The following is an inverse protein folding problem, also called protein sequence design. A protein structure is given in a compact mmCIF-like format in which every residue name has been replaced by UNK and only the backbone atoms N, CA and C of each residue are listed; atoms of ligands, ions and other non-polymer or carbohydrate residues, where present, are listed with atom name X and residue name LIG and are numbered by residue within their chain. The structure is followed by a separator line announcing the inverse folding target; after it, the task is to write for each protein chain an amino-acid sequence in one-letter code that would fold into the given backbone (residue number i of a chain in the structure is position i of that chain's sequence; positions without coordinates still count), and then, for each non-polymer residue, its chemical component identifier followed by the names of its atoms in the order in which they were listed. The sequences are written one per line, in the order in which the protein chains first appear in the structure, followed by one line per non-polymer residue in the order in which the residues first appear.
data_IF_186162729456
#
_entry.id   IF_186162729456
#
_cell.length_a   1.000
_cell.length_b   1.000
_cell.length_c   1.000
_cell.angle_alpha   90.00
_cell.angle_beta   90.00
_cell.angle_gamma   90.00
#
_symmetry.space_group_name_H-M   'P 1'
#
loop_
_entity.id
_entity.type
_entity.pdbx_description
1 polymer ?
#
# COMPACT_ATOMS: atom_id res chain seq x y z
N UNK A 1 30.95 13.39 8.28
CA UNK A 1 29.88 12.75 7.21
C UNK A 1 29.15 12.10 8.01
N UNK A 2 27.88 11.99 8.22
CA UNK A 2 26.76 11.50 8.96
C UNK A 2 27.17 10.01 8.31
N UNK A 3 27.43 8.87 8.99
CA UNK A 3 27.47 7.67 8.58
C UNK A 3 26.17 7.02 8.93
N UNK A 4 25.03 6.83 7.70
CA UNK A 4 23.53 6.15 7.97
C UNK A 4 24.40 4.68 7.93
N UNK A 5 23.57 4.26 9.46
CA UNK A 5 23.24 2.88 9.63
C UNK A 5 21.86 2.43 9.30
N UNK A 6 21.95 1.01 8.11
CA UNK A 6 20.70 0.55 7.89
C UNK A 6 20.20 -0.59 8.75
N UNK A 7 19.05 -0.37 9.27
CA UNK A 7 18.45 -1.52 9.77
C UNK A 7 17.57 -2.09 8.81
N UNK A 8 16.90 -3.60 8.87
CA UNK A 8 16.27 -3.84 8.46
C UNK A 8 14.83 -4.61 9.77
N UNK A 9 13.61 -4.01 9.53
CA UNK A 9 12.54 -4.34 10.33
C UNK A 9 11.21 -5.50 10.05
N UNK A 10 11.58 -6.18 10.37
CA UNK A 10 10.03 -7.53 9.88
C UNK A 10 9.00 -7.66 11.23
N UNK A 11 7.72 -7.38 11.17
CA UNK A 11 6.62 -7.38 12.10
C UNK A 11 6.05 -8.47 11.18
N UNK A 12 5.98 -9.51 11.95
CA UNK A 12 5.20 -10.54 11.69
C UNK A 12 3.44 -10.49 11.71
N UNK A 13 2.84 -10.71 10.86
CA UNK A 13 1.33 -11.23 10.83
C UNK A 13 1.01 -12.59 10.49
N UNK A 14 -0.11 -13.10 11.18
CA UNK A 14 -0.81 -14.56 10.68
C UNK A 14 -0.45 -14.80 9.40
N UNK A 15 -1.26 -13.40 8.54
CA UNK A 15 -1.38 -13.98 7.05
C UNK A 15 -0.47 -13.90 6.23
N UNK A 16 0.89 -13.44 6.68
CA UNK A 16 2.28 -13.23 5.95
C UNK A 16 2.59 -14.83 5.73
N UNK A 17 2.62 -14.75 4.67
CA UNK A 17 3.31 -16.14 3.50
C UNK A 17 4.48 -16.15 3.42
N UNK A 18 5.20 -14.92 4.11
CA UNK A 18 7.16 -14.82 3.95
C UNK A 18 7.54 -15.24 5.33
N UNK A 19 8.68 -16.84 5.06
CA UNK A 19 9.09 -17.02 6.32
C UNK A 19 10.58 -15.79 6.21
N UNK A 20 10.51 -15.32 7.91
CA UNK A 20 11.10 -14.08 8.65
C UNK A 20 12.66 -15.05 8.36
N UNK A 21 13.13 -16.05 8.51
CA UNK A 21 14.50 -16.89 8.38
C UNK A 21 15.52 -16.42 7.09
N UNK A 22 14.16 -16.89 5.72
CA UNK A 22 15.17 -16.18 4.46
C UNK A 22 15.37 -15.03 4.46
N UNK A 23 14.50 -13.81 4.76
CA UNK A 23 14.80 -12.49 4.81
C UNK A 23 16.00 -11.94 6.11
N UNK A 24 15.90 -12.91 7.02
CA UNK A 24 17.42 -12.72 8.22
C UNK A 24 18.63 -13.04 7.23
N UNK A 25 19.09 -14.34 6.90
CA UNK A 25 19.74 -15.27 6.27
C UNK A 25 19.89 -13.67 5.14
N UNK A 26 19.33 -12.93 4.22
CA UNK A 26 19.63 -11.98 3.01
C UNK A 26 20.31 -11.08 3.76
N UNK A 27 19.39 -10.47 4.54
CA UNK A 27 19.92 -8.99 5.39
C UNK A 27 21.23 -9.37 5.73
N UNK A 28 21.40 -10.36 6.24
CA UNK A 28 22.98 -10.97 7.17
C UNK A 28 23.69 -10.51 5.98
N UNK A 29 24.00 -10.91 4.81
CA UNK A 29 24.45 -11.15 3.57
C UNK A 29 25.08 -9.87 2.54
N UNK A 30 23.90 -8.44 3.14
CA UNK A 30 24.20 -7.42 2.52
C UNK A 30 24.93 -6.61 4.20
N UNK A 31 25.14 -7.46 5.37
CA UNK A 31 25.75 -6.31 6.12
C UNK A 31 24.56 -5.74 7.57
N UNK A 32 23.08 -6.18 7.26
CA UNK A 32 22.18 -5.27 7.57
C UNK A 32 21.46 -5.67 8.69
N UNK A 33 21.20 -4.93 9.46
CA UNK A 33 20.88 -5.46 11.20
C UNK A 33 19.58 -5.58 10.58
N UNK A 34 19.06 -6.98 11.05
CA UNK A 34 17.60 -7.36 11.12
C UNK A 34 16.96 -7.66 12.62
N UNK A 35 16.07 -6.98 12.21
CA UNK A 35 14.86 -6.92 13.91
C UNK A 35 13.71 -7.71 13.75
N UNK A 36 13.39 -8.71 14.44
CA UNK A 36 11.84 -9.44 14.45
C UNK A 36 11.17 -8.67 15.17
N UNK A 37 10.50 -8.44 15.08
CA UNK A 37 8.87 -8.73 15.71
C UNK A 37 7.74 -8.99 16.00
N UNK A 38 7.26 -9.98 17.10
CA UNK A 38 6.41 -10.71 16.77
C UNK A 38 4.94 -10.33 17.03
N UNK A 39 4.25 -10.05 16.38
CA UNK A 39 2.41 -9.96 16.75
C UNK A 39 1.71 -11.12 17.97
N UNK A 40 2.58 -12.11 18.34
CA UNK A 40 2.06 -13.17 19.36
C UNK A 40 1.24 -12.33 20.81
N UNK A 41 2.21 -11.39 21.27
CA UNK A 41 1.56 -10.66 22.84
C UNK A 41 0.47 -10.05 22.64
N UNK A 42 -0.30 -9.24 21.97
CA UNK A 42 -1.12 -8.18 22.15
C UNK A 42 -2.69 -7.94 21.04
N UNK A 43 -2.99 -9.00 20.83
CA UNK A 43 -4.31 -9.13 20.36
C UNK A 43 -4.90 -10.26 19.60
N UNK A 44 -5.61 -11.37 20.86
CA UNK A 44 -6.36 -12.09 20.37
C UNK A 44 -7.89 -11.69 20.16
N UNK A 45 -8.05 -10.30 19.92
CA UNK A 45 -9.95 -10.24 20.06
C UNK A 45 -9.84 -8.68 18.92
N UNK A 46 -9.53 -8.92 17.85
CA UNK A 46 -10.53 -7.68 16.46
C UNK A 46 -9.94 -8.73 15.01
N UNK A 47 -11.42 -9.59 14.91
CA UNK A 47 -11.21 -10.14 13.79
C UNK A 47 -11.71 -8.96 12.78
N UNK A 48 -10.89 -8.43 11.97
CA UNK A 48 -11.49 -7.63 10.80
C UNK A 48 -10.49 -7.54 9.45
N UNK A 49 -11.23 -8.22 8.71
CA UNK A 49 -10.91 -8.49 7.12
C UNK A 49 -9.28 -8.67 6.83
N UNK A 50 -8.76 -9.84 6.31
CA UNK A 50 -7.53 -10.37 5.36
C UNK A 50 -7.72 -9.65 4.48
N UNK A 51 -7.19 -8.26 4.23
CA UNK A 51 -7.01 -7.36 2.94
C UNK A 51 -5.69 -7.64 2.31
N UNK A 52 -5.43 -8.62 1.87
CA UNK A 52 -3.68 -9.12 0.88
C UNK A 52 -2.92 -7.71 1.15
N UNK A 53 -1.94 -7.46 1.36
CA UNK A 53 -1.04 -6.90 1.18
C UNK A 53 -0.83 -5.27 1.72
N UNK A 54 -1.06 -4.91 3.02
CA UNK A 54 -1.76 -3.71 3.65
C UNK A 54 -0.68 -3.44 4.99
N UNK A 55 0.47 -4.05 4.94
CA UNK A 55 1.71 -4.14 6.30
C UNK A 55 1.67 -3.15 6.18
N UNK A 56 1.79 -1.90 5.79
CA UNK A 56 1.84 -0.38 6.86
C UNK A 56 0.50 0.37 7.42
N UNK A 57 -0.26 -0.03 6.63
CA UNK A 57 -1.49 0.60 7.17
C UNK A 57 -2.32 0.29 8.31
N UNK A 58 -1.98 -0.94 9.07
CA UNK A 58 -2.62 -1.51 10.20
C UNK A 58 -1.79 -0.40 11.56
N UNK A 59 -2.52 0.20 12.29
CA UNK A 59 -2.29 0.78 13.36
C UNK A 59 -0.97 0.03 14.23
N UNK A 60 -1.12 -1.01 14.21
CA UNK A 60 -0.29 -2.09 15.20
C UNK A 60 0.75 -1.90 14.50
N UNK A 61 0.61 -2.23 13.24
CA UNK A 61 2.23 -2.09 12.64
C UNK A 61 2.84 -1.02 13.30
N UNK A 62 2.42 0.38 12.83
CA UNK A 62 2.77 1.36 12.80
C UNK A 62 3.63 1.70 14.38
N UNK A 63 2.18 1.22 15.10
CA UNK A 63 3.16 1.15 16.39
C UNK A 63 4.71 0.71 16.83
N UNK A 64 4.34 -0.51 16.28
CA UNK A 64 5.75 -1.27 16.83
C UNK A 64 7.31 -0.82 16.14
N UNK A 65 6.40 -0.29 14.95
CA UNK A 65 7.83 0.19 14.03
C UNK A 65 8.84 1.57 14.91
N UNK A 66 7.27 2.51 15.40
CA UNK A 66 7.25 3.50 15.83
C UNK A 66 8.23 3.24 17.09
N UNK A 67 8.07 2.43 18.22
CA UNK A 67 8.60 1.12 19.39
C UNK A 67 10.00 1.07 19.20
N UNK A 68 10.33 0.53 18.12
CA UNK A 68 11.46 0.11 17.66
C UNK A 68 12.55 1.37 17.24
N UNK A 69 11.85 2.36 16.54
CA UNK A 69 12.87 2.68 16.08
C UNK A 69 13.14 4.04 17.06
N UNK A 70 12.60 4.03 18.24
CA UNK A 70 12.88 4.80 19.74
C UNK A 70 13.82 3.90 20.88
N UNK A 71 13.37 2.95 20.55
CA UNK A 71 14.42 1.59 21.48
C UNK A 71 15.81 1.44 20.70
N UNK A 72 15.58 1.43 19.56
CA UNK A 72 17.41 1.28 18.83
C UNK A 72 17.93 3.00 18.28
N UNK A 73 17.24 3.93 18.28
CA UNK A 73 17.51 4.86 18.24
C UNK A 73 17.40 5.37 16.59
N UNK A 74 16.89 5.48 16.01
CA UNK A 74 16.50 5.43 14.41
C UNK A 74 15.74 6.73 14.67
N UNK A 75 16.34 7.58 13.80
CA UNK A 75 15.70 8.61 13.23
C UNK A 75 14.82 8.56 12.05
N UNK A 76 14.63 7.80 11.30
CA UNK A 76 13.78 7.44 10.56
C UNK A 76 13.62 6.26 9.99
N UNK A 77 12.43 6.21 9.75
CA UNK A 77 11.71 4.56 8.68
C UNK A 77 11.75 4.89 7.23
N UNK A 78 11.43 4.13 6.76
CA UNK A 78 11.71 4.03 5.08
C UNK A 78 10.64 2.85 4.86
N UNK A 79 9.71 2.95 4.09
CA UNK A 79 7.98 2.48 3.61
C UNK A 79 8.42 2.36 2.24
N UNK A 80 8.72 1.26 1.64
CA UNK A 80 8.38 0.95 0.50
C UNK A 80 7.26 0.88 -0.45
N UNK A 81 6.50 1.65 -0.17
CA UNK A 81 5.07 2.04 -0.95
C UNK A 81 5.54 2.73 -2.43
N UNK A 82 5.03 2.34 -3.19
CA UNK A 82 4.84 2.33 -5.03
C UNK A 82 3.81 3.75 -5.11
N UNK A 83 4.37 4.16 -6.41
CA UNK A 83 3.11 4.97 -7.00
C UNK A 83 1.54 4.93 -7.18
N UNK A 84 1.48 2.79 -7.14
CA UNK A 84 0.13 2.55 -7.34
C UNK A 84 -0.12 2.49 -6.27
N UNK A 85 0.59 2.42 -5.29
CA UNK A 85 -0.39 2.29 -3.91
C UNK A 85 -0.99 4.02 -3.86
N UNK A 86 -0.07 4.84 -4.00
CA UNK A 86 -0.53 6.41 -3.62
C UNK A 86 -1.42 6.35 -4.89
N UNK A 87 -1.62 5.92 -5.94
CA UNK A 87 -2.86 6.35 -6.92
C UNK A 87 -4.94 5.30 -6.54
N UNK A 88 -4.01 4.24 -5.71
CA UNK A 88 -5.01 3.09 -5.38
C UNK A 88 -5.36 3.62 -3.82
N UNK A 89 -4.61 4.86 -2.76
CA UNK A 89 -5.17 5.17 -1.68
C UNK A 89 -6.18 6.34 -2.38
N UNK A 90 -5.40 7.01 -3.02
CA UNK A 90 -6.35 8.27 -3.78
C UNK A 90 -7.80 8.06 -4.30
N UNK A 91 -7.64 6.77 -5.35
CA UNK A 91 -9.48 6.51 -5.04
C UNK A 91 -10.36 6.13 -4.20
N UNK A 92 -9.57 5.21 -3.32
CA UNK A 92 -10.24 5.13 -1.91
C UNK A 92 -10.83 6.65 -1.53
N UNK A 93 -9.75 7.26 -1.05
CA UNK A 93 -10.55 8.86 -0.79
C UNK A 93 -11.38 9.18 -1.32
N UNK A 94 -11.13 9.14 -2.46
CA UNK A 94 -11.92 10.37 -3.28
C UNK A 94 -13.38 9.26 -3.95
N UNK A 95 -13.68 8.26 -3.77
CA UNK A 95 -14.92 7.48 -3.65
C UNK A 95 -15.38 7.56 -2.75
N UNK A 96 -14.76 7.00 -1.52
CA UNK A 96 -15.63 6.58 -0.35
C UNK A 96 -15.46 7.48 0.72
N UNK A 97 -14.06 8.74 0.91
CA UNK A 97 -13.59 9.33 1.86
C UNK A 97 -13.84 10.90 1.46
N UNK A 98 -14.73 10.92 0.69
CA UNK A 98 -14.82 12.35 0.30
C UNK A 98 -13.99 13.46 0.29
N UNK A 99 -12.73 12.90 -0.24
CA UNK A 99 -11.58 13.70 0.37
C UNK A 99 -10.55 13.53 -1.31
N UNK A 100 -9.54 14.73 -1.11
CA UNK A 100 -8.73 14.72 -2.54
C UNK A 100 -7.24 14.32 -1.71
N UNK A 101 -6.79 13.10 -0.80
CA UNK A 101 -5.84 13.16 -0.64
C UNK A 101 -5.26 11.96 -0.78
N UNK A 102 -3.99 11.77 -1.01
CA UNK A 102 -3.36 10.51 -0.96
C UNK A 102 -1.84 10.49 0.23
N UNK A 103 -1.27 9.29 -0.09
CA UNK A 103 0.11 8.68 0.60
C UNK A 103 1.16 10.33 0.49
N UNK A 104 1.19 11.03 1.36
CA UNK A 104 2.40 11.46 1.16
C UNK A 104 3.65 11.18 1.21
N UNK A 105 4.92 11.75 0.44
CA UNK A 105 6.06 11.33 0.00
C UNK A 105 7.07 11.08 1.63
N UNK A 106 6.72 11.93 2.26
CA UNK A 106 7.20 12.13 3.90
C UNK A 106 6.17 12.56 5.19
N UNK A 107 6.16 12.43 6.24
CA UNK A 107 5.56 13.06 7.08
C UNK A 107 6.50 13.00 8.81
N UNK A 108 6.51 13.77 9.54
CA UNK A 108 7.34 13.67 10.60
C UNK A 108 6.58 13.11 12.15
N UNK A 109 6.58 12.03 12.66
CA UNK A 109 5.36 11.92 13.94
C UNK A 109 6.82 12.45 14.85
N UNK A 110 5.82 13.22 15.47
CA UNK A 110 6.42 13.80 16.65
C UNK A 110 6.75 13.24 17.95
N UNK A 111 5.66 12.56 18.56
CA UNK A 111 5.63 12.08 19.72
C UNK A 111 7.17 10.95 19.64
N UNK A 112 6.93 10.31 18.89
CA UNK A 112 8.16 9.44 17.88
C UNK A 112 9.78 9.92 18.16
N UNK A 113 9.38 11.14 18.00
CA UNK A 113 10.75 12.17 16.72
C UNK A 113 11.16 11.21 15.93
N UNK A 114 10.60 10.60 14.73
CA UNK A 114 10.55 9.66 13.79
C UNK A 114 9.95 10.15 12.65
N UNK A 115 11.10 10.49 11.53
CA UNK A 115 10.53 11.01 10.26
C UNK A 115 10.15 9.57 9.35
N UNK A 116 8.90 9.18 8.81
CA UNK A 116 8.55 8.49 7.98
C UNK A 116 8.91 9.10 6.78
N UNK A 117 9.78 7.89 5.28
CA UNK A 117 10.12 8.06 4.15
C UNK A 117 9.87 7.47 3.21
N UNK A 118 9.48 7.66 1.95
CA UNK A 118 8.52 6.59 1.10
C UNK A 118 9.30 7.02 -0.41
N UNK A 119 10.54 6.50 -0.18
CA UNK A 119 11.10 6.35 -1.30
C UNK A 119 11.13 6.00 -2.64
N UNK A 120 10.36 5.10 -2.79
CA UNK A 120 9.12 4.35 -3.90
C UNK A 120 8.19 5.10 -4.83
N UNK A 121 7.70 6.59 -4.06
CA UNK A 121 6.00 7.19 -3.95
C UNK A 121 5.78 7.44 -5.68
N UNK A 122 7.01 7.78 -5.97
CA UNK A 122 7.30 8.23 -7.52
C UNK A 122 7.59 7.21 -8.47
N UNK A 123 7.84 5.55 -8.55
CA UNK A 123 7.79 4.89 -9.07
C UNK A 123 6.90 3.52 -9.09
N UNK A 124 7.07 2.99 -10.40
CA UNK A 124 5.41 1.96 -10.54
C UNK A 124 6.38 1.20 -9.75
N UNK A 125 5.08 0.25 -9.67
CA UNK A 125 5.01 -1.23 -9.42
C UNK A 125 5.67 -2.14 -9.87
N UNK A 126 5.81 -2.12 -11.36
CA UNK A 126 6.11 -3.01 -12.23
C UNK A 126 7.66 -2.59 -12.57
N UNK A 127 8.14 -1.28 -12.81
CA UNK A 127 9.43 -0.85 -12.59
C UNK A 127 10.02 -1.73 -11.75
N UNK A 128 9.89 -1.51 -10.80
CA UNK A 128 10.55 -2.36 -9.83
C UNK A 128 10.53 -3.61 -9.72
N UNK A 129 9.29 -4.46 -10.16
CA UNK A 129 9.22 -6.08 -10.66
C UNK A 129 10.32 -6.30 -11.62
N UNK A 130 10.34 -4.95 -12.54
CA UNK A 130 11.59 -5.44 -13.35
C UNK A 130 12.92 -5.18 -12.59
N UNK A 131 13.33 -4.23 -12.48
CA UNK A 131 14.26 -4.19 -11.59
C UNK A 131 14.90 -5.47 -10.93
N UNK A 132 14.16 -5.75 -9.97
CA UNK A 132 14.27 -7.27 -8.94
C UNK A 132 14.69 -8.03 -9.81
N UNK A 133 13.77 -8.43 -11.47
CA UNK A 133 14.25 -9.34 -12.08
C UNK A 133 15.23 -9.03 -12.73
N UNK A 134 16.01 -8.37 -13.60
CA UNK A 134 17.18 -7.81 -13.81
C UNK A 134 18.25 -7.54 -12.68
N UNK A 135 17.85 -7.27 -11.84
CA UNK A 135 19.04 -7.91 -11.31
C UNK A 135 19.36 -9.41 -10.24
N UNK A 136 18.40 -10.03 -10.28
CA UNK A 136 18.25 -11.42 -10.05
C UNK A 136 18.08 -11.09 -8.17
N UNK A 137 17.35 -10.08 -7.51
CA UNK A 137 16.88 -9.85 -6.34
C UNK A 137 15.66 -11.29 -6.06
N UNK A 138 16.56 -11.70 -4.56
CA UNK A 138 15.83 -12.75 -3.63
C UNK A 138 13.91 -12.23 -4.22
N UNK A 139 13.60 -13.62 -4.62
CA UNK A 139 11.87 -13.28 -4.32
C UNK A 139 11.23 -14.23 -2.69
N UNK A 140 11.06 -13.73 -1.87
CA UNK A 140 10.46 -14.36 -0.76
C UNK A 140 9.03 -14.25 -0.83
N UNK A 141 7.95 -14.04 -1.47
CA UNK A 141 6.45 -14.18 -1.82
C UNK A 141 6.13 -15.35 -2.58
N UNK A 142 7.09 -15.97 -3.56
CA UNK A 142 6.76 -16.92 -3.88
C UNK A 142 7.13 -18.38 -3.11
N UNK A 143 5.93 -19.00 -3.11
CA UNK A 143 6.02 -20.25 -2.69
C UNK A 143 7.56 -21.42 -2.88
N UNK A 144 8.52 -21.94 -2.73
CA UNK A 144 9.29 -22.43 -2.62
C UNK A 144 9.26 -23.85 -3.70
N UNK A 145 8.20 -23.89 -4.01
CA UNK A 145 7.38 -24.80 -5.01
C UNK A 145 7.09 -24.80 -6.47
N UNK A 146 8.06 -23.87 -7.13
CA UNK A 146 8.46 -23.65 -8.87
C UNK A 146 9.49 -23.78 -8.78
N UNK A 147 10.36 -24.40 -9.16
CA UNK A 147 11.45 -24.80 -9.78
C UNK A 147 11.35 -24.55 -10.91
N UNK A 148 12.49 -23.74 -11.68
CA UNK A 148 12.38 -23.34 -13.45
C UNK A 148 12.28 -24.88 -14.29
N UNK A 149 11.06 -24.55 -14.35
CA UNK A 149 11.00 -25.87 -15.61
C UNK A 149 11.46 -25.72 -17.29
N UNK A 150 12.50 -25.96 -17.39
CA UNK A 150 13.40 -25.52 -18.95
C UNK A 150 12.53 -26.76 -19.61
N UNK A 151 11.68 -26.72 -20.20
CA UNK A 151 11.64 -27.43 -21.21
C UNK A 151 10.16 -27.59 -22.07
N UNK A 152 9.92 -27.99 -23.38
CA UNK A 152 9.50 -27.58 -24.76
C UNK A 152 8.31 -28.80 -25.06
N UNK A 153 7.56 -27.46 -25.55
CA UNK A 153 6.39 -27.59 -26.05
C UNK A 153 5.96 -28.90 -26.70
N UNK A 154 5.03 -29.34 -26.99
CA UNK A 154 4.22 -30.41 -27.32
C UNK A 154 2.56 -30.33 -27.51
N UNK A 155 1.83 -29.68 -28.78
CA UNK A 155 0.93 -29.43 -29.38
C UNK A 155 0.08 -31.24 -29.21
N UNK A 156 -0.98 -31.02 -28.25
CA UNK A 156 -1.87 -31.98 -28.94
C UNK A 156 -3.23 -31.92 -29.11
N UNK A 157 -3.51 -31.84 -30.29
CA UNK A 157 -5.15 -31.70 -31.10
C UNK A 157 -5.60 -33.16 -30.02
N UNK A 158 -6.41 -32.78 -30.06
CA UNK A 158 -7.50 -33.93 -30.35
C UNK A 158 -8.85 -33.61 -30.25
N UNK A 159 -9.60 -33.48 -31.26
CA UNK A 159 -11.07 -33.15 -32.26
C UNK A 159 -11.49 -34.99 -32.18
N UNK A 160 -12.47 -34.50 -30.95
CA UNK A 160 -13.60 -35.43 -31.89
C UNK A 160 -15.03 -34.85 -30.54
N UNK A 161 -16.33 -34.98 -31.34
CA UNK A 161 -17.25 -34.98 -32.77
C UNK A 161 -18.62 -35.03 -32.22
N UNK A 162 -19.44 -34.14 -32.70
CA UNK A 162 -20.69 -34.12 -32.45
C UNK A 162 -21.77 -34.41 -31.87
N UNK A 163 -23.41 -34.09 -31.40
CA UNK A 163 -24.15 -33.11 -31.71
C UNK A 163 -25.35 -33.38 -30.56
N UNK A 164 -26.62 -32.71 -30.69
CA UNK A 164 -27.65 -32.05 -30.96
C UNK A 164 -28.37 -30.94 -29.82
N UNK A 165 -28.81 -29.72 -30.52
CA UNK A 165 -30.08 -28.99 -29.67
C UNK A 165 -31.15 -29.91 -30.00
N UNK A 166 -32.11 -29.51 -29.23
CA UNK A 166 -33.16 -29.40 -29.74
C UNK A 166 -34.62 -30.45 -29.25
N UNK A 167 -35.58 -30.20 -28.31
CA UNK A 167 -36.66 -30.32 -28.30
C UNK A 167 -37.77 -30.52 -26.34
N UNK A 168 -38.53 -29.89 -26.96
CA UNK A 168 -39.47 -29.02 -25.50
C UNK A 168 -40.10 -30.40 -24.84
N UNK A 169 -40.32 -30.12 -23.21
CA UNK A 169 -41.90 -30.10 -23.07
C UNK A 169 -41.97 -29.18 -21.87
N UNK A 170 -42.78 -28.24 -21.88
CA UNK A 170 -43.25 -27.51 -20.33
C UNK A 170 -44.01 -28.31 -19.68
N UNK A 171 -43.82 -28.13 -18.31
CA UNK A 171 -44.76 -27.82 -17.50
C UNK A 171 -44.37 -26.99 -16.10
N UNK A 172 -45.67 -25.81 -15.81
CA UNK A 172 -46.16 -25.63 -14.20
C UNK A 172 -45.04 -24.86 -14.25
N UNK A 173 -45.83 -23.24 -13.66
CA UNK A 173 -45.48 -22.09 -12.91
C UNK A 173 -45.54 -22.43 -11.10
N UNK A 174 -44.73 -21.81 -10.68
CA UNK A 174 -44.53 -21.31 -9.16
C UNK A 174 -43.19 -21.47 -8.48
N UNK A 175 -41.97 -20.90 -8.94
CA UNK A 175 -41.08 -21.00 -7.70
C UNK A 175 -40.80 -19.37 -7.40
N UNK A 176 -41.40 -19.10 -6.27
CA UNK A 176 -40.94 -17.70 -5.38
C UNK A 176 -39.46 -17.53 -5.53
N UNK A 177 -38.96 -16.90 -5.83
CA UNK A 177 -37.86 -16.10 -5.66
C UNK A 177 -37.56 -15.63 -4.45
N UNK A 178 -36.97 -16.90 -3.62
CA UNK A 178 -35.89 -16.14 -2.52
C UNK A 178 -35.14 -15.15 -2.70
N UNK A 179 -35.83 -14.05 -2.53
CA UNK A 179 -34.93 -13.07 -2.31
C UNK A 179 -33.79 -13.45 -0.97
N UNK A 180 -33.48 -13.99 -1.16
CA UNK A 180 -32.25 -14.48 -0.29
C UNK A 180 -30.39 -14.34 -1.08
N UNK A 181 -30.89 -13.39 -2.06
CA UNK A 181 -29.36 -12.69 -2.24
C UNK A 181 -28.21 -12.41 -0.96
N UNK A 182 -27.47 -13.03 -1.21
CA UNK A 182 -26.73 -12.44 -0.18
C UNK A 182 -25.96 -11.56 -0.21
N UNK A 183 -25.84 -10.39 0.65
CA UNK A 183 -25.54 -8.91 0.41
C UNK A 183 -23.67 -9.49 -0.27
N UNK A 184 -23.28 -8.41 -1.29
CA UNK A 184 -22.43 -8.51 -1.90
C UNK A 184 -20.99 -8.76 -0.69
N UNK A 185 -20.44 -9.66 -0.66
CA UNK A 185 -19.37 -9.70 0.75
C UNK A 185 -18.36 -8.10 0.19
N UNK A 186 -18.36 -7.04 1.26
CA UNK A 186 -17.53 -5.78 1.52
C UNK A 186 -16.58 -6.13 0.43
N UNK A 187 -16.92 -5.61 -0.76
CA UNK A 187 -15.47 -5.12 -1.53
C UNK A 187 -14.40 -4.79 -0.78
N UNK A 188 -12.83 -5.21 -0.18
CA UNK A 188 -11.81 -4.82 0.18
C UNK A 188 -11.64 -2.80 -0.94
N UNK A 189 -12.40 -1.67 -0.44
CA UNK A 189 -12.20 -0.85 -0.91
C UNK A 189 -10.68 -0.88 -1.62
N UNK A 190 -9.79 -1.10 -1.34
CA UNK A 190 -8.33 -0.76 -1.26
C UNK A 190 -8.19 -1.51 -3.11
N UNK A 191 -8.74 -3.04 -2.80
CA UNK A 191 -8.49 -3.91 -3.82
C UNK A 191 -9.29 -3.62 -5.07
N UNK A 192 -10.77 -3.06 -5.02
CA UNK A 192 -11.06 -2.61 -6.03
C UNK A 192 -10.41 -1.36 -6.77
N UNK A 193 -10.64 -0.36 -5.77
CA UNK A 193 -9.22 0.50 -6.27
C UNK A 193 -8.01 -0.17 -7.18
N UNK A 194 -7.36 -0.59 -6.72
CA UNK A 194 -6.04 -1.54 -7.86
C UNK A 194 -6.73 -2.40 -9.05
N UNK A 195 -8.22 -2.54 -8.89
CA UNK A 195 -8.27 -3.61 -10.17
C UNK A 195 -8.74 -2.36 -11.29
N UNK A 196 -10.10 -1.08 -10.38
CA UNK A 196 -9.91 0.17 -11.23
C UNK A 196 -8.79 0.55 -12.26
N UNK A 197 -7.64 0.97 -11.41
CA UNK A 197 -6.22 0.89 -12.04
C UNK A 197 -5.83 0.52 -13.01
N UNK A 198 -5.34 -1.30 -12.91
CA UNK A 198 -4.85 -1.82 -13.67
C UNK A 198 -6.01 -1.95 -14.85
N UNK A 199 -7.40 -2.07 -14.92
CA UNK A 199 -8.16 -1.84 -15.71
C UNK A 199 -8.49 -1.06 -16.54
N UNK A 200 -7.97 0.08 -16.62
CA UNK A 200 -7.29 1.72 -17.33
C UNK A 200 -5.83 1.74 -17.66
N UNK A 201 -5.43 1.14 -16.93
CA UNK A 201 -3.94 1.35 -17.24
C UNK A 201 -4.28 0.93 -19.03
N UNK A 202 -4.81 -0.63 -19.30
CA UNK A 202 -4.63 -1.23 -20.27
C UNK A 202 -5.38 -0.25 -21.51
N UNK A 203 -6.35 0.78 -20.95
CA UNK A 203 -6.52 1.40 -21.97
C UNK A 203 -6.44 2.73 -22.08
N UNK A 204 -5.58 3.12 -21.40
CA UNK A 204 -4.52 4.32 -21.17
C UNK A 204 -3.33 4.08 -20.79
N UNK A 205 -2.66 4.25 -22.27
CA UNK A 205 -0.99 3.68 -21.77
C UNK A 205 -0.65 4.72 -20.85
N UNK A 206 -0.81 6.10 -20.87
CA UNK A 206 -0.26 7.06 -20.51
C UNK A 206 -1.11 7.86 -18.62
N UNK A 207 -1.92 6.76 -18.59
CA UNK A 207 -2.57 6.99 -16.79
C UNK A 207 -1.86 7.36 -15.99
N UNK A 208 -0.82 6.55 -15.63
CA UNK A 208 0.46 6.80 -14.41
C UNK A 208 1.17 7.91 -14.65
N UNK A 209 1.48 8.05 -15.74
CA UNK A 209 2.27 9.77 -16.26
C UNK A 209 1.37 10.91 -15.93
N UNK A 210 0.12 10.63 -16.22
CA UNK A 210 -0.92 11.74 -15.42
C UNK A 210 -0.93 11.87 -14.47
N UNK A 211 -1.39 10.44 -13.77
CA UNK A 211 -1.46 10.42 -12.01
C UNK A 211 -0.39 10.75 -11.41
N UNK A 212 1.07 10.71 -11.39
CA UNK A 212 2.06 10.67 -11.24
C UNK A 212 2.58 12.32 -10.92
N UNK A 213 1.92 13.12 -12.15
CA UNK A 213 1.84 14.76 -12.20
C UNK A 213 0.78 14.82 -11.63
N UNK A 214 -0.81 14.26 -11.57
CA UNK A 214 -1.58 15.22 -10.96
C UNK A 214 -1.54 15.11 -9.20
N UNK A 215 -1.02 13.76 -8.59
CA UNK A 215 -1.27 13.72 -7.49
C UNK A 215 0.32 14.22 -6.77
N UNK A 216 0.76 14.92 -7.68
CA UNK A 216 2.01 15.27 -6.92
C UNK A 216 1.91 16.37 -5.84
N UNK A 217 1.76 17.49 -6.20
CA UNK A 217 1.06 18.42 -5.07
C UNK A 217 0.32 17.98 -3.55
N UNK A 218 -0.10 16.99 -4.07
CA UNK A 218 -0.85 16.18 -2.51
C UNK A 218 0.23 14.96 -2.38
N UNK A 219 0.85 14.19 -2.82
CA UNK A 219 2.67 13.31 -2.73
C UNK A 219 3.23 14.12 -1.75
N UNK A 220 3.58 15.46 -2.52
CA UNK A 220 4.66 16.12 -1.72
C UNK A 220 4.38 16.99 -0.30
N UNK A 221 3.35 16.73 0.10
CA UNK A 221 2.71 17.59 1.13
C UNK A 221 2.62 18.83 1.32
N UNK A 222 2.46 19.94 0.18
CA UNK A 222 2.08 21.30 -0.09
C UNK A 222 1.27 21.45 0.72
N UNK A 223 1.29 21.57 1.75
CA UNK A 223 -0.32 22.50 2.46
C UNK A 223 -0.86 23.40 1.33
N UNK A 224 -1.27 23.63 0.98
CA UNK A 224 -1.94 24.72 -0.60
C UNK A 224 -2.31 25.83 0.44
N UNK A 225 -2.73 25.81 1.52
CA UNK A 225 -3.69 26.68 2.62
C UNK A 225 -2.49 27.21 3.36
N UNK A 226 -0.95 26.80 4.26
CA UNK A 226 -0.18 27.39 5.06
C UNK A 226 0.54 28.42 4.28
N UNK A 227 0.48 27.97 2.45
CA UNK A 227 1.23 29.05 1.60
C UNK A 227 0.10 30.72 1.52
N UNK A 228 -0.87 30.31 1.59
CA UNK A 228 -2.13 31.55 1.58
C UNK A 228 -2.32 32.12 3.28
N UNK A 229 -1.92 31.37 4.26
CA UNK A 229 -2.25 31.85 5.64
C UNK A 229 -0.63 32.77 5.45
N UNK A 230 0.13 31.96 5.27
CA UNK A 230 1.67 32.90 5.13
C UNK A 230 1.41 34.47 4.33
N UNK A 231 0.52 34.12 3.52
CA UNK A 231 0.77 35.33 2.39
C UNK A 231 -0.57 36.77 3.28
N UNK A 232 -1.37 35.88 3.64
CA UNK A 232 -2.27 36.89 4.28
C UNK A 232 -1.97 37.27 5.76
N UNK A 233 -0.89 36.79 6.62
CA UNK A 233 -0.27 36.85 7.87
C UNK A 233 0.54 38.31 7.59
N UNK A 234 1.89 38.08 6.14
CA UNK A 234 1.96 38.79 5.55
C UNK A 234 2.13 40.36 5.61
N UNK A 235 0.77 40.37 5.22
CA UNK A 235 -0.18 41.58 4.94
C UNK A 235 -0.43 42.61 6.07
N UNK A 236 -0.82 41.40 7.17
CA UNK A 236 -1.55 42.06 8.61
C UNK A 236 -0.86 42.43 9.57
N UNK A 237 0.69 41.73 9.24
CA UNK A 237 1.80 42.07 10.22
C UNK A 237 2.92 43.33 10.03
N UNK A 238 2.28 43.65 8.84
CA UNK A 238 2.87 45.47 8.71
C UNK A 238 2.27 46.67 9.63
N UNK A 239 1.20 46.51 9.76
CA UNK A 239 0.20 47.01 10.64
C UNK A 239 0.61 47.28 12.34
N UNK A 240 0.32 46.26 12.81
CA UNK A 240 0.49 46.42 14.21
C UNK A 240 1.63 45.02 14.70
N UNK A 241 2.95 45.19 15.41
CA UNK A 241 3.49 44.50 15.43
C UNK A 241 3.15 43.87 17.05
N UNK A 242 2.71 42.60 16.85
CA UNK A 242 2.27 42.18 18.02
C UNK A 242 2.28 40.64 17.25
N UNK A 243 3.66 39.81 18.47
CA UNK A 243 3.73 38.26 17.90
C UNK A 243 2.59 37.42 19.02
N UNK A 244 2.18 36.86 17.21
CA UNK A 244 0.96 35.81 17.97
C UNK A 244 1.44 34.56 17.97
N UNK A 245 1.43 34.23 19.03
CA UNK A 245 1.47 32.55 19.85
C UNK A 245 0.62 31.60 18.16
N UNK A 246 1.18 30.69 17.89
CA UNK A 246 0.80 29.65 16.99
C UNK A 246 0.21 28.17 18.08
N UNK A 247 -0.56 28.14 18.13
CA UNK A 247 -1.46 27.46 18.96
C UNK A 247 -1.93 25.97 17.88
N UNK A 248 -1.69 24.97 18.39
CA UNK A 248 -2.47 23.59 17.56
C UNK A 248 -1.27 23.07 16.54
N UNK A 249 -0.35 23.10 17.21
CA UNK A 249 0.24 21.77 16.38
C UNK A 249 -0.03 20.10 16.58
N UNK A 250 -1.50 19.99 15.64
CA UNK A 250 -2.18 19.01 15.25
C UNK A 250 -0.96 17.24 14.90
N UNK A 251 -0.80 16.61 15.56
CA UNK A 251 0.07 15.68 14.76
C UNK A 251 -0.46 15.00 13.00
N UNK A 252 0.79 15.31 12.30
CA UNK A 252 0.63 15.10 10.96
C UNK A 252 0.12 13.72 10.33
N UNK A 253 -0.26 12.77 11.18
CA UNK A 253 -0.60 11.01 10.93
C UNK A 253 -1.96 11.04 9.63
N UNK A 254 -1.53 10.55 8.68
CA UNK A 254 -2.57 9.79 7.68
C UNK A 254 -3.56 9.37 8.41
N UNK A 255 -5.22 9.57 8.06
CA UNK A 255 -6.21 8.94 8.54
C UNK A 255 -5.75 7.50 7.58
N UNK A 256 -6.22 6.62 8.02
CA UNK A 256 -6.24 5.28 8.04
C UNK A 256 -7.77 4.41 6.87
N UNK A 257 -7.69 4.75 5.59
CA UNK A 257 -8.48 3.92 4.84
C UNK A 257 -8.83 2.53 5.32
#
# INVERSE_FOLDING_TARGET
MSVYVPGALFVHEPASDVDPLHLMAYCRTLGVKFIYEDKIKEQLQTACSASSSVRWSSHSVRRRVYGVAASQGFSAAAVAQTLDRAAAAFLVTAFHGAALNTLTAHYRVKEHNIRILRPFIYVRSQDLEHFARSQGLPDFGRDLSDKPVLGPSKNKLDRSISLPCGSDKGDSLDREEDLSGSLPELVDPMSSAREILKTHEKLYPYLFSSLKNALHPLISGRNIEKDNRHRKKSVIQMKNGSPVYDSEEGTEEEPVP
#
